data_IF_306120186182
#
_entry.id   IF_306120186182
#
_cell.length_a   1.000
_cell.length_b   1.000
_cell.length_c   1.000
_cell.angle_alpha   90.00
_cell.angle_beta   90.00
_cell.angle_gamma   90.00
#
_symmetry.space_group_name_H-M   'P 1'
#
loop_
_entity.id
_entity.type
_entity.pdbx_description
1 polymer ?
#
# COMPACT_ATOMS: atom_id res chain seq x y z
N UNK A 1 8.25 2.65 -31.38
CA UNK A 1 6.86 2.62 -30.82
C UNK A 1 6.47 3.13 -29.34
N UNK A 2 6.24 4.28 -28.72
CA UNK A 2 6.36 4.35 -27.68
C UNK A 2 5.01 3.32 -26.36
N UNK A 3 6.19 2.86 -25.45
CA UNK A 3 5.38 2.39 -24.38
C UNK A 3 4.22 3.19 -23.89
N UNK A 4 3.19 3.23 -23.75
CA UNK A 4 2.32 3.89 -23.28
C UNK A 4 1.26 3.03 -21.92
N UNK A 5 1.07 3.40 -20.90
CA UNK A 5 0.49 2.52 -19.84
C UNK A 5 -0.70 3.90 -19.27
N UNK A 6 -1.60 3.24 -18.84
CA UNK A 6 -2.87 3.95 -17.90
C UNK A 6 -2.68 4.03 -16.50
N UNK A 7 -2.42 4.79 -15.60
CA UNK A 7 -2.92 3.96 -14.19
C UNK A 7 -4.04 4.62 -14.02
N UNK A 8 -4.80 3.94 -13.61
CA UNK A 8 -6.40 3.80 -12.74
C UNK A 8 -5.88 3.75 -11.06
N UNK A 9 -5.65 5.00 -10.90
CA UNK A 9 -5.29 4.62 -8.81
C UNK A 9 -6.25 4.45 -7.97
N UNK A 10 -6.46 3.93 -6.80
CA UNK A 10 -7.41 3.44 -5.63
C UNK A 10 -7.36 5.31 -5.04
N UNK A 11 -8.58 5.68 -4.83
CA UNK A 11 -8.55 7.03 -3.62
C UNK A 11 -8.04 6.18 -2.08
N UNK A 12 -6.79 7.02 -2.07
CA UNK A 12 -6.41 7.27 -0.97
C UNK A 12 -4.81 7.55 -0.83
N UNK A 13 -4.48 8.12 0.31
CA UNK A 13 -2.91 8.21 0.52
C UNK A 13 -2.03 7.25 0.08
N UNK A 14 -1.96 6.65 0.57
CA UNK A 14 -1.23 5.16 1.06
C UNK A 14 -1.41 3.88 -0.39
N UNK A 15 -2.66 4.18 -0.72
CA UNK A 15 -2.57 3.52 -2.42
C UNK A 15 -2.40 4.36 -3.27
N UNK A 16 -1.89 5.46 -3.13
CA UNK A 16 -1.46 6.67 -4.02
C UNK A 16 -0.05 6.27 -4.25
N UNK A 17 0.79 6.23 -2.87
CA UNK A 17 2.16 6.07 -2.60
C UNK A 17 2.42 4.62 -3.42
N UNK A 18 1.50 3.71 -3.53
CA UNK A 18 1.86 2.34 -3.65
C UNK A 18 2.00 2.52 -5.37
N UNK A 19 0.67 3.19 -5.42
CA UNK A 19 0.64 2.67 -6.98
C UNK A 19 1.51 3.97 -7.89
N UNK A 20 2.09 4.98 -7.00
CA UNK A 20 3.01 6.28 -7.51
C UNK A 20 4.68 4.90 -7.72
N UNK A 21 4.84 4.08 -6.96
CA UNK A 21 6.11 3.83 -6.88
C UNK A 21 6.26 2.53 -7.96
N UNK A 22 4.75 1.95 -8.83
CA UNK A 22 4.73 1.11 -9.99
C UNK A 22 4.80 2.09 -10.92
N UNK A 23 4.45 3.36 -10.77
CA UNK A 23 4.28 4.80 -12.18
C UNK A 23 5.76 4.73 -11.84
N UNK A 24 6.07 5.21 -10.99
CA UNK A 24 7.73 5.42 -10.41
C UNK A 24 8.87 4.47 -11.74
N UNK A 25 8.51 3.08 -11.56
CA UNK A 25 9.39 1.81 -12.23
C UNK A 25 8.69 2.24 -13.82
N UNK A 26 7.64 1.68 -14.06
CA UNK A 26 7.41 2.26 -15.24
C UNK A 26 8.25 3.09 -15.99
N UNK A 27 8.04 4.34 -15.86
CA UNK A 27 8.72 5.90 -16.32
C UNK A 27 9.84 5.48 -16.17
N UNK A 28 10.82 4.64 -15.26
CA UNK A 28 12.18 4.53 -15.48
C UNK A 28 12.64 3.20 -16.38
N UNK A 29 11.61 2.86 -16.83
CA UNK A 29 12.18 1.57 -17.93
C UNK A 29 11.68 2.39 -18.98
N UNK A 30 11.21 4.21 -19.29
CA UNK A 30 10.84 4.71 -20.13
C UNK A 30 9.66 4.11 -20.66
N UNK A 31 8.59 3.82 -19.86
CA UNK A 31 6.99 4.11 -20.49
C UNK A 31 6.48 5.40 -20.29
N UNK A 32 5.45 6.18 -20.95
CA UNK A 32 4.60 6.87 -20.99
C UNK A 32 3.84 6.71 -19.99
N UNK A 33 3.22 7.28 -18.56
CA UNK A 33 2.20 6.85 -17.89
C UNK A 33 1.09 7.91 -17.99
N UNK A 34 -0.03 7.44 -18.03
CA UNK A 34 -1.22 8.45 -17.91
C UNK A 34 -1.69 8.12 -16.74
N UNK A 35 -2.47 8.89 -16.45
CA UNK A 35 -3.37 9.12 -14.90
C UNK A 35 -5.09 9.06 -15.36
N UNK A 36 -5.90 8.11 -14.63
CA UNK A 36 -7.31 8.35 -14.83
C UNK A 36 -7.78 8.62 -13.52
N UNK A 37 -8.82 9.44 -13.39
CA UNK A 37 -10.03 9.38 -12.30
C UNK A 37 -10.57 8.30 -12.12
N UNK A 38 -10.45 7.50 -11.04
CA UNK A 38 -11.63 6.26 -10.90
C UNK A 38 -13.35 6.75 -10.69
N UNK A 39 -12.99 8.36 -10.31
CA UNK A 39 -14.19 8.64 -9.93
C UNK A 39 -15.11 9.33 -10.85
N UNK A 40 -14.64 9.76 -11.97
CA UNK A 40 -14.99 9.62 -13.29
C UNK A 40 -15.66 8.88 -13.96
N UNK A 41 -16.80 8.72 -14.78
CA UNK A 41 -16.44 7.71 -15.73
C UNK A 41 -15.44 7.50 -16.61
N UNK A 42 -14.63 6.76 -16.93
CA UNK A 42 -13.49 6.97 -17.11
C UNK A 42 -13.36 6.40 -18.83
N UNK A 43 -13.33 7.23 -19.43
CA UNK A 43 -13.48 7.11 -21.06
C UNK A 43 -11.98 6.47 -21.24
N UNK A 44 -11.48 5.29 -20.72
CA UNK A 44 -10.75 4.44 -21.02
C UNK A 44 -10.38 3.94 -22.43
N UNK A 45 -11.87 4.08 -23.27
CA UNK A 45 -11.74 3.93 -24.48
C UNK A 45 -11.31 4.70 -25.36
N UNK A 46 -11.90 5.89 -25.16
CA UNK A 46 -10.77 6.95 -25.53
C UNK A 46 -9.63 6.67 -25.70
N UNK A 47 -8.96 6.95 -24.34
CA UNK A 47 -7.33 6.84 -24.12
C UNK A 47 -6.81 5.67 -24.89
N UNK A 48 -7.23 4.57 -24.50
CA UNK A 48 -7.18 3.09 -25.67
C UNK A 48 -6.97 3.80 -26.91
N UNK A 49 -8.27 4.27 -27.85
CA UNK A 49 -7.59 4.40 -29.00
C UNK A 49 -6.89 5.58 -29.60
N UNK A 50 -7.09 6.32 -28.85
CA UNK A 50 -6.31 7.67 -29.18
C UNK A 50 -4.78 7.87 -29.00
N UNK A 51 -4.52 7.17 -27.61
CA UNK A 51 -3.04 7.21 -27.17
C UNK A 51 -2.26 5.56 -27.26
N UNK A 52 -3.13 4.86 -27.97
CA UNK A 52 -2.44 3.32 -27.88
C UNK A 52 -1.60 3.11 -27.00
N UNK A 53 -2.70 3.04 -25.82
CA UNK A 53 -2.72 2.59 -24.59
C UNK A 53 -2.06 0.44 -24.54
N UNK A 54 -1.10 0.11 -24.23
CA UNK A 54 -0.51 -1.39 -24.43
C UNK A 54 -0.73 -1.52 -22.68
N UNK A 55 -0.72 -1.16 -21.74
CA UNK A 55 -0.93 -1.22 -20.65
C UNK A 55 -1.52 -0.41 -19.06
N UNK A 56 -2.50 -1.18 -18.47
CA UNK A 56 -3.53 -0.77 -17.72
C UNK A 56 -3.20 -1.23 -16.65
N UNK A 57 -3.10 -0.24 -15.80
CA UNK A 57 -2.53 -0.39 -14.23
C UNK A 57 -3.91 -0.08 -13.35
N UNK A 58 -4.61 -1.20 -12.90
CA UNK A 58 -5.80 -0.84 -11.96
C UNK A 58 -5.77 -1.69 -10.91
N UNK A 59 -7.12 -1.30 -9.77
CA UNK A 59 -7.20 -2.10 -8.64
C UNK A 59 -8.80 -2.58 -8.56
N UNK A 60 -8.37 -3.44 -8.16
CA UNK A 60 -10.21 -3.67 -7.75
C UNK A 60 -11.19 -2.80 -6.86
N UNK A 61 -12.21 -2.76 -7.25
CA UNK A 61 -13.72 -2.19 -6.62
C UNK A 61 -13.73 -1.00 -7.32
N UNK A 62 -12.51 -0.18 -7.39
CA UNK A 62 -12.12 1.12 -8.57
C UNK A 62 -11.88 1.30 -9.84
N UNK A 63 -11.53 0.54 -10.35
CA UNK A 63 -11.00 0.66 -11.78
C UNK A 63 -11.44 -0.75 -12.42
N UNK A 64 -11.82 -1.76 -12.11
CA UNK A 64 -11.86 -2.87 -12.81
C UNK A 64 -13.13 -3.04 -13.56
N UNK A 65 -13.94 -2.47 -12.82
CA UNK A 65 -15.50 -2.39 -13.46
C UNK A 65 -16.15 -1.36 -14.72
N UNK A 66 -14.68 -0.58 -14.66
CA UNK A 66 -15.09 0.41 -15.85
C UNK A 66 -14.07 0.33 -17.31
N UNK A 67 -13.10 -0.90 -17.06
CA UNK A 67 -12.95 -1.29 -18.17
C UNK A 67 -13.61 -1.66 -19.33
N UNK A 68 -12.99 -1.03 -20.42
CA UNK A 68 -13.80 -1.29 -21.75
C UNK A 68 -13.03 -2.77 -22.54
N UNK A 69 -14.13 -3.83 -21.61
CA UNK A 69 -12.96 -5.38 -21.79
C UNK A 69 -13.14 -5.68 -23.67
N UNK A 70 -14.12 -5.40 -24.29
CA UNK A 70 -13.82 -5.52 -25.50
C UNK A 70 -13.18 -5.17 -26.40
N UNK A 71 -12.79 -3.59 -25.83
CA UNK A 71 -11.68 -2.87 -26.21
C UNK A 71 -10.54 -2.92 -26.29
N UNK A 72 -10.69 -3.51 -24.90
CA UNK A 72 -9.11 -4.24 -24.49
C UNK A 72 -8.46 -5.48 -25.46
N UNK A 73 -9.52 -6.39 -25.48
CA UNK A 73 -9.25 -7.84 -26.01
C UNK A 73 -9.13 -7.31 -27.55
N UNK A 74 -9.99 -6.17 -28.19
CA UNK A 74 -9.61 -5.91 -29.30
C UNK A 74 -8.13 -5.54 -30.03
N UNK A 75 -7.59 -4.64 -28.72
CA UNK A 75 -6.53 -4.41 -29.56
C UNK A 75 -5.36 -5.32 -28.74
N UNK A 76 -5.45 -5.72 -27.75
CA UNK A 76 -4.26 -6.67 -27.27
C UNK A 76 -3.45 -5.55 -26.35
N UNK A 77 -4.41 -4.76 -25.04
CA UNK A 77 -4.14 -4.05 -24.06
C UNK A 77 -3.83 -5.16 -23.11
N UNK A 78 -2.38 -5.48 -22.22
CA UNK A 78 -2.32 -5.95 -21.19
C UNK A 78 -2.93 -5.06 -20.16
N UNK A 79 -3.69 -5.70 -18.98
CA UNK A 79 -3.96 -5.53 -17.61
C UNK A 79 -3.63 -5.65 -16.87
N UNK A 80 -2.97 -5.53 -15.48
CA UNK A 80 -2.67 -5.69 -14.39
C UNK A 80 -3.47 -5.16 -13.46
N UNK A 81 -3.71 -6.18 -12.74
CA UNK A 81 -5.17 -5.81 -11.45
C UNK A 81 -4.53 -5.93 -10.15
N UNK A 82 -4.10 -5.00 -8.99
CA UNK A 82 -4.06 -5.12 -7.64
C UNK A 82 -5.56 -6.08 -7.02
N UNK A 83 -5.62 -6.89 -7.24
CA UNK A 83 -6.94 -7.38 -6.55
C UNK A 83 -6.75 -7.51 -4.83
N UNK A 84 -7.99 -7.13 -4.57
CA UNK A 84 -8.51 -7.64 -3.00
C UNK A 84 -9.16 -8.79 -2.30
N UNK A 85 -8.91 -9.37 -1.22
CA UNK A 85 -9.79 -10.30 -0.99
C UNK A 85 -11.34 -10.03 -0.91
N UNK A 86 -11.84 -11.73 -1.38
CA UNK A 86 -13.41 -11.86 -1.23
C UNK A 86 -13.90 -11.68 -0.14
N UNK A 87 -15.41 -11.22 0.39
CA UNK A 87 -15.87 -11.42 2.09
C UNK A 87 -16.71 -12.79 1.52
N UNK A 88 -16.52 -14.69 1.06
CA UNK A 88 -17.14 -15.33 0.82
C UNK A 88 -17.91 -15.61 2.20
N UNK A 89 -17.56 -15.67 2.99
CA UNK A 89 -18.06 -15.72 4.51
C UNK A 89 -18.88 -15.07 5.60
N UNK A 90 -19.28 -13.66 4.83
CA UNK A 90 -19.96 -12.92 5.59
C UNK A 90 -19.23 -12.61 7.06
N UNK A 91 -17.94 -12.80 6.97
CA UNK A 91 -17.22 -12.84 8.03
C UNK A 91 -16.24 -11.25 8.24
N UNK A 92 -16.67 -10.95 9.75
CA UNK A 92 -16.38 -9.08 10.06
C UNK A 92 -14.99 -9.23 10.08
N UNK A 93 -14.12 -9.27 9.20
CA UNK A 93 -12.78 -9.17 9.64
C UNK A 93 -12.34 -7.47 9.92
N UNK A 94 -12.10 -7.89 11.38
CA UNK A 94 -11.56 -6.32 12.69
C UNK A 94 -10.59 -5.65 11.74
N UNK A 95 -10.71 -5.27 10.85
CA UNK A 95 -9.89 -3.82 10.29
C UNK A 95 -10.20 -3.05 8.94
N UNK A 96 -9.76 -2.11 8.76
CA UNK A 96 -9.90 -1.39 7.61
C UNK A 96 -9.83 -1.66 6.09
N UNK A 97 -9.82 -3.69 6.31
CA UNK A 97 -10.21 -3.58 5.12
C UNK A 97 -10.69 -4.45 4.05
N UNK A 98 -10.91 -3.66 2.87
CA UNK A 98 -11.81 -3.20 1.59
C UNK A 98 -11.90 -5.03 0.61
N UNK A 99 -12.95 -5.54 0.41
CA UNK A 99 -13.34 -6.77 0.14
C UNK A 99 -13.13 -6.11 -1.31
N UNK A 100 -13.05 -7.04 -2.66
CA UNK A 100 -13.46 -7.14 -3.88
C UNK A 100 -14.80 -7.18 -3.95
N UNK A 101 -15.65 -6.97 -5.14
CA UNK A 101 -16.73 -6.94 -5.39
C UNK A 101 -17.10 -8.75 -6.16
N UNK A 102 -17.98 -9.24 -5.62
CA UNK A 102 -18.26 -11.09 -5.89
C UNK A 102 -18.07 -11.09 -7.60
N UNK A 103 -18.54 -10.08 -8.15
CA UNK A 103 -18.34 -10.49 -9.74
C UNK A 103 -16.96 -10.14 -10.31
N UNK A 104 -16.11 -9.12 -9.29
CA UNK A 104 -14.69 -9.15 -9.77
C UNK A 104 -13.83 -10.27 -10.74
N UNK A 105 -13.63 -11.23 -9.81
CA UNK A 105 -12.99 -12.94 -10.55
C UNK A 105 -13.91 -13.15 -12.35
N UNK A 106 -14.71 -12.83 -12.46
CA UNK A 106 -15.71 -13.11 -13.38
C UNK A 106 -15.58 -12.31 -14.24
N UNK A 107 -15.11 -10.93 -13.97
CA UNK A 107 -14.93 -9.63 -14.96
C UNK A 107 -13.50 -9.73 -15.14
N UNK A 108 -12.70 -10.33 -14.42
CA UNK A 108 -11.06 -10.60 -14.84
C UNK A 108 -10.98 -11.56 -15.77
N UNK A 109 -11.48 -12.56 -16.02
CA UNK A 109 -11.48 -13.69 -16.62
C UNK A 109 -11.96 -13.44 -18.18
N UNK A 110 -12.63 -12.32 -18.08
CA UNK A 110 -12.75 -12.10 -19.68
C UNK A 110 -11.87 -11.32 -20.53
N UNK A 111 -10.96 -11.01 -19.46
CA UNK A 111 -9.80 -10.41 -20.27
C UNK A 111 -8.74 -11.06 -21.03
N UNK A 112 -8.53 -11.16 -22.08
CA UNK A 112 -7.11 -11.91 -22.76
C UNK A 112 -5.96 -11.92 -21.87
N UNK A 113 -5.05 -10.77 -21.96
CA UNK A 113 -4.18 -10.50 -21.55
C UNK A 113 -4.06 -9.83 -19.81
N UNK A 114 -4.06 -10.64 -19.25
CA UNK A 114 -4.37 -10.19 -17.65
C UNK A 114 -3.31 -10.62 -16.68
N UNK A 115 -2.55 -9.64 -15.79
CA UNK A 115 -2.08 -10.36 -14.81
C UNK A 115 -2.94 -9.88 -13.20
N UNK A 116 -3.54 -10.71 -12.35
CA UNK A 116 -3.81 -10.27 -11.30
C UNK A 116 -2.98 -10.89 -10.51
N UNK A 117 -2.67 -9.58 -9.51
CA UNK A 117 -1.96 -9.63 -8.28
C UNK A 117 -2.59 -9.39 -6.90
N UNK A 118 -1.70 -10.11 -5.94
CA UNK A 118 -1.75 -9.15 -4.34
C UNK A 118 -0.48 -9.07 -4.17
N UNK A 119 -1.03 -8.09 -2.89
CA UNK A 119 0.53 -7.87 -1.74
C UNK A 119 -0.19 -8.81 -0.73
N UNK A 120 -1.45 -9.11 -0.37
CA UNK A 120 -1.73 -10.14 0.48
C UNK A 120 -0.97 -11.56 0.30
N UNK A 121 -0.48 -12.09 1.44
CA UNK A 121 0.60 -13.27 1.14
C UNK A 121 -0.69 -14.70 0.94
N UNK A 122 -0.57 -15.16 -0.23
CA UNK A 122 -2.01 -16.21 -0.47
C UNK A 122 -2.05 -16.99 0.43
N UNK A 123 -0.99 -17.53 1.22
CA UNK A 123 -1.24 -18.58 1.96
C UNK A 123 -2.06 -18.40 3.42
N UNK A 124 -1.57 -16.85 3.40
CA UNK A 124 -2.63 -16.52 5.14
C UNK A 124 -3.86 -16.51 4.59
N UNK A 125 -4.09 -15.63 3.86
CA UNK A 125 -5.49 -15.37 3.26
C UNK A 125 -5.93 -15.94 2.36
N UNK A 126 -5.73 -17.91 2.49
CA UNK A 126 -6.21 -18.51 1.42
C UNK A 126 -7.96 -18.67 1.24
N UNK A 127 -8.43 -18.76 2.09
CA UNK A 127 -9.86 -18.38 2.28
C UNK A 127 -10.62 -17.62 1.56
N UNK A 128 -10.32 -16.14 1.80
CA UNK A 128 -10.60 -14.89 1.47
C UNK A 128 -9.90 -14.64 -0.53
N UNK A 129 -8.88 -15.34 -0.70
CA UNK A 129 -8.56 -15.64 -2.02
C UNK A 129 -8.92 -16.85 -3.09
N UNK A 130 -9.30 -17.74 -2.73
CA UNK A 130 -9.97 -18.65 -3.27
C UNK A 130 -10.61 -18.76 -4.55
N UNK A 131 -11.35 -17.21 -5.08
CA UNK A 131 -11.60 -17.41 -6.47
C UNK A 131 -10.66 -16.62 -7.70
N UNK A 132 -9.97 -16.30 -6.77
CA UNK A 132 -8.89 -15.84 -8.01
C UNK A 132 -8.10 -16.79 -8.33
N UNK A 133 -7.42 -17.04 -10.29
CA UNK A 133 -6.69 -17.74 -10.41
C UNK A 133 -5.34 -17.48 -10.74
N UNK A 134 -4.23 -17.96 -10.32
CA UNK A 134 -3.26 -17.76 -10.83
C UNK A 134 -2.66 -16.43 -10.97
N UNK A 135 -2.65 -16.47 -9.25
CA UNK A 135 -2.21 -14.79 -8.31
C UNK A 135 -1.13 -14.87 -8.53
N UNK A 136 -0.45 -13.84 -9.19
CA UNK A 136 0.78 -13.35 -8.56
C UNK A 136 0.79 -12.58 -7.28
N UNK A 137 1.81 -13.10 -6.37
CA UNK A 137 2.15 -12.16 -5.02
C UNK A 137 3.25 -11.32 -5.07
N UNK A 138 2.65 -9.76 -5.45
CA UNK A 138 3.61 -8.92 -5.45
C UNK A 138 3.66 -7.95 -4.55
N UNK A 139 4.69 -7.97 -3.33
CA UNK A 139 4.49 -6.80 -2.52
C UNK A 139 4.33 -5.29 -3.06
N UNK A 140 4.40 -4.67 -2.15
CA UNK A 140 3.96 -3.26 -2.26
C UNK A 140 5.20 -2.39 -2.39
N UNK A 141 5.50 -1.85 -3.58
CA UNK A 141 5.95 -1.19 -4.69
C UNK A 141 5.92 0.48 -4.00
N UNK A 142 6.09 0.76 -2.53
CA UNK A 142 6.48 2.07 -2.43
C UNK A 142 7.45 2.73 -2.72
N UNK A 143 7.74 3.49 -3.29
CA UNK A 143 8.97 3.75 -4.02
C UNK A 143 9.32 5.28 -3.13
N UNK A 144 10.01 5.55 -1.68
CA UNK A 144 10.21 6.42 -0.57
C UNK A 144 11.74 7.18 -1.35
N UNK A 145 12.66 6.24 -2.23
CA UNK A 145 13.57 6.64 -2.64
C UNK A 145 14.02 8.08 -3.25
N UNK A 146 12.84 8.45 -3.92
CA UNK A 146 12.62 9.55 -4.85
C UNK A 146 12.78 10.72 -3.21
N UNK A 147 11.77 10.29 -2.60
CA UNK A 147 11.75 11.47 -1.14
C UNK A 147 12.63 11.83 -0.10
N UNK A 148 13.46 10.33 -0.42
CA UNK A 148 15.13 10.39 0.32
C UNK A 148 15.84 11.61 0.42
N UNK A 149 16.10 12.07 1.41
CA UNK A 149 17.92 13.22 1.19
C UNK A 149 19.08 12.76 0.65
N UNK A 150 19.23 13.59 -0.43
CA UNK A 150 20.34 12.96 -0.66
C UNK A 150 21.75 12.33 -0.50
N UNK A 151 21.95 12.88 1.01
CA UNK A 151 22.47 12.64 1.96
C UNK A 151 21.36 11.69 3.77
N UNK A 152 21.55 10.99 3.78
CA UNK A 152 20.98 10.58 5.26
C UNK A 152 21.68 10.91 6.14
N UNK A 153 21.92 11.53 7.28
CA UNK A 153 22.55 11.80 8.49
C UNK A 153 21.36 12.15 9.58
N UNK A 154 21.54 10.29 10.84
CA UNK A 154 21.18 9.73 11.64
C UNK A 154 20.95 11.20 12.29
N UNK A 155 19.58 11.68 12.95
CA UNK A 155 19.35 12.53 13.83
C UNK A 155 18.58 12.20 15.20
N UNK A 156 17.79 10.94 14.57
CA UNK A 156 17.31 10.63 15.98
C UNK A 156 17.58 8.56 16.36
N UNK A 157 17.66 8.20 17.12
CA UNK A 157 17.85 6.81 17.86
C UNK A 157 16.36 6.29 17.47
N UNK A 158 15.23 6.57 17.67
CA UNK A 158 14.16 5.67 16.81
C UNK A 158 13.00 6.91 16.34
N UNK A 159 12.69 6.65 15.42
CA UNK A 159 11.25 6.84 15.08
C UNK A 159 9.79 6.31 14.70
N UNK A 160 8.72 6.63 14.75
CA UNK A 160 7.56 5.58 14.56
C UNK A 160 6.58 6.09 14.51
N UNK A 161 5.89 6.15 12.81
CA UNK A 161 4.96 6.74 12.63
C UNK A 161 3.52 5.76 12.31
N UNK A 162 2.74 5.46 13.48
CA UNK A 162 1.59 5.08 14.23
C UNK A 162 0.37 5.17 14.47
N UNK A 163 -0.54 4.89 14.02
CA UNK A 163 -2.23 5.11 15.03
C UNK A 163 -2.78 4.07 15.91
N UNK A 164 -3.12 4.47 16.62
CA UNK A 164 -3.43 3.52 17.98
C UNK A 164 -4.96 3.47 18.19
N UNK A 165 -5.68 4.14 17.34
CA UNK A 165 -7.28 4.85 17.93
C UNK A 165 -8.08 3.12 17.99
N UNK A 166 -7.54 2.65 16.78
CA UNK A 166 -8.48 1.26 17.14
C UNK A 166 -7.07 -0.21 17.51
N UNK A 167 -6.20 0.47 18.15
CA UNK A 167 -5.56 -0.66 18.67
C UNK A 167 -4.69 0.22 20.55
N UNK A 168 -5.55 0.51 21.31
CA UNK A 168 -5.58 1.16 21.84
C UNK A 168 -4.61 0.05 23.56
N UNK A 169 -5.39 -1.32 23.37
CA UNK A 169 -4.28 -2.62 24.28
C UNK A 169 -3.20 -2.72 23.36
N UNK A 170 -2.54 -2.62 22.24
CA UNK A 170 -0.96 -2.40 21.86
C UNK A 170 -0.29 -1.41 22.41
N UNK A 171 -1.04 -0.08 22.38
CA UNK A 171 -0.40 0.69 22.83
C UNK A 171 -0.13 0.89 24.23
N UNK A 172 -1.02 0.64 25.04
CA UNK A 172 -0.92 0.39 26.60
C UNK A 172 0.42 -1.24 27.15
N UNK A 173 -0.26 -1.76 26.17
CA UNK A 173 0.60 -3.16 26.74
C UNK A 173 1.98 -3.42 25.93
N UNK A 174 2.75 -2.63 24.62
CA UNK A 174 3.99 -2.93 24.05
C UNK A 174 4.57 -1.54 24.25
N UNK A 175 3.71 -0.69 23.57
CA UNK A 175 4.41 0.85 23.04
C UNK A 175 4.95 1.50 24.20
N UNK A 176 3.52 1.89 24.96
CA UNK A 176 3.89 3.18 26.09
C UNK A 176 5.25 2.44 26.99
N UNK A 177 5.50 1.02 27.59
CA UNK A 177 5.81 -0.04 27.67
C UNK A 177 7.53 0.64 27.45
N UNK A 178 7.83 0.13 26.19
CA UNK A 178 9.07 0.57 25.30
C UNK A 178 9.85 1.86 25.25
N UNK A 179 8.70 2.83 24.93
CA UNK A 179 9.16 4.47 24.54
C UNK A 179 9.50 4.88 25.98
N UNK A 180 8.43 4.50 26.97
CA UNK A 180 9.31 5.30 28.64
C UNK A 180 10.67 4.55 28.84
N UNK A 181 10.87 3.53 28.79
CA UNK A 181 11.90 2.84 28.71
C UNK A 181 13.25 3.54 27.48
N UNK A 182 12.73 3.78 26.47
CA UNK A 182 13.75 5.21 25.80
C UNK A 182 13.81 6.59 26.04
N UNK A 183 12.49 6.86 26.95
CA UNK A 183 13.38 8.47 27.50
C UNK A 183 13.99 7.72 29.25
N UNK A 184 13.59 6.49 29.59
CA UNK A 184 14.66 6.75 30.68
C UNK A 184 16.70 6.33 30.84
N UNK A 185 16.28 5.60 29.52
CA UNK A 185 17.81 5.44 28.74
C UNK A 185 18.36 6.42 28.07
N UNK A 186 17.53 7.45 28.08
CA UNK A 186 17.94 8.86 27.47
C UNK A 186 18.53 8.93 25.99
N UNK A 187 17.30 8.00 25.16
CA UNK A 187 17.44 7.94 23.80
C UNK A 187 16.21 8.99 22.78
N UNK A 188 16.95 9.21 21.99
CA UNK A 188 16.03 10.46 20.99
C UNK A 188 15.07 9.62 20.45
N UNK A 189 13.99 9.93 20.29
CA UNK A 189 12.73 9.77 19.42
C UNK A 189 11.88 10.76 19.14
N UNK A 190 10.95 10.54 18.07
CA UNK A 190 9.95 11.08 17.02
C UNK A 190 9.17 10.23 16.95
N UNK A 191 7.55 10.36 17.44
CA UNK A 191 6.54 9.56 16.85
C UNK A 191 5.33 10.48 16.73
N UNK A 192 4.89 9.58 15.64
CA UNK A 192 3.80 10.64 14.48
C UNK A 192 2.67 9.40 14.71
N UNK A 193 1.26 10.29 14.53
CA UNK A 193 -0.16 9.42 14.51
C UNK A 193 -0.97 10.01 15.00
N UNK A 194 -2.09 9.49 15.81
CA UNK A 194 -3.18 9.68 16.67
C UNK A 194 -3.29 10.50 18.02
N UNK A 195 -4.09 11.12 18.39
CA UNK A 195 -4.52 11.77 19.49
C UNK A 195 -3.62 10.25 20.90
N UNK A 196 -4.05 9.14 20.22
CA UNK A 196 -3.66 8.38 21.74
C UNK A 196 -2.12 8.11 22.07
N UNK A 197 -1.10 8.91 21.34
CA UNK A 197 0.18 8.84 22.16
C UNK A 197 0.17 9.64 22.81
N UNK A 198 -0.46 10.93 23.04
CA UNK A 198 -0.43 12.40 23.88
C UNK A 198 -1.32 11.44 25.13
N UNK A 199 -2.05 10.83 25.14
CA UNK A 199 -2.69 10.29 25.88
C UNK A 199 -1.76 9.33 27.25
N UNK A 200 -0.98 8.67 26.29
CA UNK A 200 -0.25 7.71 26.88
C UNK A 200 0.91 8.21 27.43
N UNK A 201 0.83 9.68 27.63
CA UNK A 201 1.93 10.34 28.58
C UNK A 201 3.20 10.85 27.56
N UNK A 202 3.30 10.26 26.22
CA UNK A 202 4.96 9.99 25.59
C UNK A 202 4.62 11.14 24.81
N UNK A 203 5.81 11.82 24.57
CA UNK A 203 6.51 12.72 24.26
C UNK A 203 5.71 12.45 22.53
N UNK A 204 5.42 13.57 21.75
CA UNK A 204 4.49 13.48 20.30
C UNK A 204 4.76 14.70 19.56
N UNK A 205 4.75 14.23 18.34
CA UNK A 205 4.95 15.05 16.98
C UNK A 205 3.80 15.67 16.24
N UNK A 206 2.79 15.14 16.63
CA UNK A 206 1.39 15.31 15.86
C UNK A 206 1.22 14.67 14.97
N UNK A 207 0.37 14.76 14.50
CA UNK A 207 -0.04 13.78 13.08
C UNK A 207 0.49 14.25 11.81
N UNK A 208 0.88 12.85 11.05
CA UNK A 208 1.50 13.39 10.34
C UNK A 208 0.47 13.68 8.66
N UNK A 209 0.33 15.60 8.34
CA UNK A 209 -0.28 15.23 7.74
C UNK A 209 0.15 16.06 5.92
N UNK A 210 -0.18 15.15 4.84
CA UNK A 210 -0.44 15.55 3.86
C UNK A 210 0.84 15.64 2.43
N UNK A 211 1.73 15.11 3.38
CA UNK A 211 3.28 14.32 2.41
C UNK A 211 3.98 13.18 2.37
N UNK A 212 3.72 12.31 1.85
CA UNK A 212 4.32 11.02 1.82
C UNK A 212 6.25 11.13 1.87
N UNK A 213 6.73 12.30 1.66
CA UNK A 213 7.89 12.18 1.27
C UNK A 213 8.17 12.64 2.86
N UNK A 214 7.68 13.36 3.81
CA UNK A 214 7.86 13.65 5.15
C UNK A 214 8.04 12.04 6.01
N UNK A 215 7.57 11.10 5.13
CA UNK A 215 7.52 9.67 6.12
C UNK A 215 9.02 9.11 5.56
N UNK A 216 9.61 9.52 4.65
CA UNK A 216 11.00 9.09 3.66
C UNK A 216 11.97 9.73 4.73
N UNK A 217 12.05 10.87 4.80
CA UNK A 217 13.13 11.86 5.84
C UNK A 217 12.99 11.36 7.10
N UNK A 218 12.10 11.13 7.91
CA UNK A 218 11.86 10.31 9.11
C UNK A 218 12.61 9.43 9.43
N UNK A 219 11.97 8.05 8.48
CA UNK A 219 12.36 7.06 8.53
C UNK A 219 14.17 7.16 7.83
N UNK A 220 14.19 7.78 6.94
CA UNK A 220 15.51 7.86 6.26
C UNK A 220 16.72 8.49 7.46
N UNK A 221 16.25 9.14 8.46
CA UNK A 221 17.39 9.71 9.72
C UNK A 221 17.15 9.31 10.49
N UNK A 222 16.86 8.40 11.36
CA UNK A 222 16.48 7.52 12.36
C UNK A 222 17.35 6.16 12.42
N UNK A 223 18.14 5.78 13.98
CA UNK A 223 18.42 4.93 13.51
C UNK A 223 17.85 3.19 13.83
N UNK A 224 16.88 3.35 14.22
CA UNK A 224 15.66 2.65 14.03
C UNK A 224 14.23 3.09 13.71
N UNK A 225 13.52 2.11 13.52
CA UNK A 225 12.42 2.25 13.32
C UNK A 225 11.34 1.01 13.70
N UNK A 226 10.45 0.70 14.66
CA UNK A 226 9.76 0.40 15.47
C UNK A 226 8.59 0.06 14.34
N UNK A 227 7.51 -1.24 14.34
CA UNK A 227 6.64 -1.31 13.55
C UNK A 227 5.82 -2.12 14.13
N UNK A 228 4.60 -2.33 14.58
CA UNK A 228 3.24 -2.59 14.75
C UNK A 228 2.38 -3.32 14.43
N UNK A 229 2.33 -4.69 14.34
CA UNK A 229 1.23 -5.27 13.25
C UNK A 229 0.82 -6.49 13.66
N UNK A 230 -0.88 -6.92 13.60
CA UNK A 230 -0.93 -8.08 13.35
C UNK A 230 -0.58 -9.39 12.59
N UNK A 231 -0.21 -10.34 13.32
CA UNK A 231 0.39 -11.39 12.30
C UNK A 231 -0.41 -11.46 11.02
N UNK A 232 -1.53 -11.06 10.32
CA UNK A 232 -2.57 -11.18 9.48
C UNK A 232 -1.85 -10.35 8.20
N UNK A 233 -0.98 -9.22 8.78
CA UNK A 233 -0.39 -7.62 8.72
C UNK A 233 1.07 -8.20 7.97
N UNK A 234 1.73 -9.11 8.57
CA UNK A 234 3.00 -9.59 8.68
C UNK A 234 3.77 -9.32 7.35
N UNK A 235 2.58 -9.46 5.96
CA UNK A 235 3.27 -8.85 4.63
C UNK A 235 3.47 -7.73 3.74
N UNK A 236 2.88 -6.28 4.74
CA UNK A 236 2.95 -5.71 4.70
C UNK A 236 4.08 -4.29 4.31
N UNK A 237 5.02 -4.91 5.11
CA UNK A 237 6.43 -4.31 5.61
C UNK A 237 7.36 -5.51 5.32
N UNK A 238 8.17 -5.55 4.37
CA UNK A 238 9.70 -6.11 4.17
C UNK A 238 10.08 -5.21 2.69
N UNK A 239 10.22 -3.74 3.11
CA UNK A 239 10.71 -3.06 1.54
C UNK A 239 10.62 -1.77 1.76
N UNK A 240 10.91 -0.96 3.22
CA UNK A 240 10.92 0.33 3.33
C UNK A 240 12.55 0.77 4.05
N UNK A 241 13.03 -0.36 5.09
CA UNK A 241 14.67 0.13 5.48
C UNK A 241 15.18 -1.44 6.10
N UNK A 242 15.93 -1.57 5.60
CA UNK A 242 17.46 -2.65 6.60
C UNK A 242 17.06 -2.37 8.12
N UNK A 243 16.78 -1.53 8.53
CA UNK A 243 16.49 -0.56 9.90
C UNK A 243 15.30 -1.01 10.73
N UNK A 244 14.14 -1.46 9.77
CA UNK A 244 12.62 -1.37 10.02
C UNK A 244 13.04 -3.02 10.76
N UNK A 245 12.96 -2.91 12.21
CA UNK A 245 12.26 -4.59 12.55
C UNK A 245 11.22 -4.79 13.06
N UNK A 246 10.58 -5.83 12.99
CA UNK A 246 8.80 -6.15 13.39
C UNK A 246 9.15 -6.19 14.79
N UNK A 247 8.28 -5.82 15.77
CA UNK A 247 7.54 -6.40 16.75
C UNK A 247 6.62 -7.39 16.67
N UNK A 248 6.98 -8.53 17.18
CA UNK A 248 5.73 -9.12 16.56
C UNK A 248 4.90 -9.40 17.95
N UNK A 249 3.04 -8.83 17.59
CA UNK A 249 2.49 -9.32 18.46
C UNK A 249 1.63 -10.46 19.27
N UNK A 250 2.76 -11.45 19.22
CA UNK A 250 2.30 -12.40 19.62
C UNK A 250 3.99 -13.40 20.01
N UNK A 251 4.07 -13.25 21.75
CA UNK A 251 5.43 -13.58 21.90
C UNK A 251 5.52 -12.48 23.53
N UNK A 252 4.29 -13.45 24.58
CA UNK A 252 4.18 -13.22 25.97
C UNK A 252 2.63 -13.20 26.15
#
# INVERSE_FOLDING_TARGET
MDKIALCIPRPGITSEMVQNGYVDALEHLGWKVYHGDPKTKLCCRKWIEEHGIQLIMTHSRYGIRQLPIKVINDRNVAVAVDVLPLNSTDSTINGPYEFAHDDEPTLIGKIHEVVAHSHFEPHLWAEYMTKWKDLLHLPLAGNLVRALPPTCSTITDVAMVANFGHRQGVMRQLIEPLFKRLDLLGYSYQVFGDHIWQLASLSYNGPLVGDVSKLAHIYGTAKVCPNVHAEKQVGQQAFINERSFMIPLCGG
#
